data_IF_662535593560
#
_entry.id   IF_662535593560
#
_cell.length_a   1.000
_cell.length_b   1.000
_cell.length_c   1.000
_cell.angle_alpha   90.00
_cell.angle_beta   90.00
_cell.angle_gamma   90.00
#
_symmetry.space_group_name_H-M   'P 1'
#
loop_
_entity.id
_entity.type
_entity.pdbx_description
1 polymer ?
#
# COMPACT_ATOMS: atom_id res chain seq x y z
N UNK A 1 17.57 -7.87 24.17
CA UNK A 1 17.92 -8.74 23.13
C UNK A 1 18.17 -8.08 21.36
N UNK A 2 19.51 -7.44 20.54
CA UNK A 2 19.27 -7.63 19.61
C UNK A 2 18.95 -8.33 18.73
N UNK A 3 18.02 -8.66 17.82
CA UNK A 3 17.53 -9.76 16.98
C UNK A 3 18.23 -9.38 16.01
N UNK A 4 19.41 -9.80 15.24
CA UNK A 4 19.92 -9.67 14.16
C UNK A 4 19.02 -10.59 13.03
N UNK A 5 18.31 -9.45 12.73
CA UNK A 5 16.99 -10.27 11.91
C UNK A 5 18.17 -10.08 10.68
N UNK A 6 18.58 -11.49 9.94
CA UNK A 6 19.20 -11.45 8.45
C UNK A 6 18.15 -11.03 7.35
N UNK A 7 17.98 -10.03 7.32
CA UNK A 7 17.38 -9.78 6.30
C UNK A 7 16.29 -10.45 5.44
N UNK A 8 16.70 -11.84 5.21
CA UNK A 8 16.39 -12.81 4.34
C UNK A 8 15.79 -13.59 5.25
N UNK A 9 15.42 -13.72 6.04
CA UNK A 9 14.72 -14.50 7.25
C UNK A 9 13.59 -14.16 6.98
N UNK A 10 12.76 -12.83 7.35
CA UNK A 10 11.74 -11.90 7.28
C UNK A 10 11.90 -11.36 6.12
N UNK A 11 10.82 -12.08 5.10
CA UNK A 11 10.09 -11.60 3.59
C UNK A 11 9.09 -10.20 3.98
N UNK A 12 8.86 -9.90 4.88
CA UNK A 12 7.99 -9.20 5.41
C UNK A 12 8.44 -7.79 5.13
N UNK A 13 9.89 -7.47 5.76
CA UNK A 13 10.55 -6.21 5.58
C UNK A 13 10.45 -5.80 4.21
N UNK A 14 11.05 -6.65 3.37
CA UNK A 14 11.56 -6.35 1.71
C UNK A 14 10.21 -5.76 1.25
N UNK A 15 9.03 -7.14 1.32
CA UNK A 15 7.50 -6.52 0.92
C UNK A 15 6.97 -5.44 1.15
N UNK A 16 7.33 -4.72 2.60
CA UNK A 16 7.05 -4.03 2.99
C UNK A 16 7.36 -2.55 2.18
N UNK A 17 8.73 -2.89 1.67
CA UNK A 17 9.73 -1.66 0.91
C UNK A 17 8.71 -1.78 -0.49
N UNK A 18 8.68 -2.43 -0.86
CA UNK A 18 7.90 -2.82 -2.30
C UNK A 18 6.62 -1.66 -2.49
N UNK A 19 5.71 -2.16 -1.08
CA UNK A 19 4.33 -1.17 -1.04
C UNK A 19 4.72 0.35 -0.98
N UNK A 20 5.82 0.75 0.04
CA UNK A 20 6.44 2.06 0.24
C UNK A 20 6.63 2.40 -0.67
N UNK A 21 6.96 2.03 -2.26
CA UNK A 21 7.31 2.86 -3.26
C UNK A 21 6.41 3.21 -4.10
N UNK A 22 4.96 2.05 -3.12
CA UNK A 22 3.70 2.98 -4.40
C UNK A 22 3.60 2.50 -5.51
N UNK A 23 5.05 2.86 -6.59
CA UNK A 23 4.24 2.63 -7.97
C UNK A 23 5.03 0.93 -8.71
N UNK A 24 5.67 0.17 -7.58
CA UNK A 24 5.57 -1.25 -8.35
C UNK A 24 4.97 -2.12 -8.39
N UNK A 25 3.58 -1.98 -7.82
CA UNK A 25 2.11 -2.92 -7.83
C UNK A 25 1.29 -2.19 -8.74
N UNK A 26 0.78 -2.80 -9.54
CA UNK A 26 -0.31 -2.41 -11.04
C UNK A 26 -0.61 -3.78 -9.99
N UNK A 27 -2.46 -3.27 -10.11
CA UNK A 27 -3.91 -4.13 -10.22
C UNK A 27 -4.33 -4.19 -11.43
N UNK A 28 -4.51 -5.67 -12.03
CA UNK A 28 -4.76 -5.77 -13.65
C UNK A 28 -6.48 -5.92 -13.34
N UNK A 29 -7.41 -5.00 -14.04
CA UNK A 29 -8.66 -5.28 -13.81
C UNK A 29 -9.39 -5.78 -15.22
N UNK A 30 -10.65 -7.01 -15.01
CA UNK A 30 -11.22 -7.13 -13.73
C UNK A 30 -10.97 -8.31 -12.95
N UNK A 31 -9.40 -9.16 -13.28
CA UNK A 31 -9.63 -10.32 -12.80
C UNK A 31 -8.94 -10.52 -11.63
N UNK A 32 -8.93 -9.29 -10.94
CA UNK A 32 -7.91 -9.19 -9.47
C UNK A 32 -6.38 -10.05 -9.75
N UNK A 33 -5.87 -9.59 -10.06
CA UNK A 33 -4.22 -9.52 -10.97
C UNK A 33 -3.30 -8.94 -10.36
N UNK A 34 -2.85 -9.11 -10.40
CA UNK A 34 -1.62 -8.15 -9.83
C UNK A 34 -0.43 -8.18 -10.59
N UNK A 35 0.65 -7.07 -11.06
CA UNK A 35 1.72 -7.21 -11.39
C UNK A 35 2.81 -6.00 -10.05
N UNK A 36 3.64 -7.20 -10.33
CA UNK A 36 4.99 -6.52 -9.20
C UNK A 36 6.17 -6.76 -9.65
N UNK A 37 6.86 -5.59 -9.43
CA UNK A 37 8.15 -5.67 -10.23
C UNK A 37 8.97 -6.29 -9.29
N UNK A 38 10.08 -6.74 -10.35
CA UNK A 38 11.08 -7.47 -9.72
C UNK A 38 11.82 -6.75 -8.90
N UNK A 39 12.38 -6.94 -7.38
CA UNK A 39 13.37 -6.28 -6.80
C UNK A 39 15.13 -6.31 -7.70
N UNK A 40 15.08 -7.47 -8.10
CA UNK A 40 16.61 -7.54 -8.52
C UNK A 40 16.79 -7.42 -10.19
N UNK A 41 15.56 -7.43 -10.57
CA UNK A 41 15.88 -6.62 -12.53
C UNK A 41 14.37 -5.99 -12.74
N UNK A 42 14.31 -4.69 -12.42
CA UNK A 42 13.74 -3.66 -12.24
C UNK A 42 12.73 -3.85 -13.76
N UNK A 43 12.84 -4.30 -14.89
CA UNK A 43 12.85 -4.48 -16.09
C UNK A 43 11.52 -5.74 -16.13
N UNK A 44 11.43 -6.46 -15.18
CA UNK A 44 10.66 -7.91 -15.44
C UNK A 44 9.77 -7.49 -14.04
N UNK A 45 8.47 -7.79 -14.64
CA UNK A 45 7.69 -8.03 -13.55
C UNK A 45 6.85 -9.48 -13.44
N UNK A 46 6.13 -9.78 -12.05
CA UNK A 46 5.78 -10.88 -11.97
C UNK A 46 4.37 -10.57 -11.79
N UNK A 47 3.38 -11.60 -12.61
CA UNK A 47 1.99 -11.61 -11.91
C UNK A 47 1.86 -12.62 -10.85
N UNK A 48 0.72 -11.96 -9.94
CA UNK A 48 0.69 -12.32 -8.60
C UNK A 48 -0.95 -12.14 -8.66
N UNK A 49 -1.39 -13.49 -8.48
CA UNK A 49 -3.18 -13.73 -8.20
C UNK A 49 -3.88 -14.21 -7.27
N UNK A 50 -4.94 -13.88 -7.01
CA UNK A 50 -5.54 -15.16 -5.76
C UNK A 50 -6.53 -16.60 -6.73
N UNK A 51 -5.78 -17.77 -6.42
CA UNK A 51 -6.79 -18.95 -6.89
C UNK A 51 -7.55 -18.90 -6.63
N UNK A 52 -7.91 -19.37 -4.94
CA UNK A 52 -8.79 -20.00 -4.10
C UNK A 52 -8.70 -18.63 -3.05
N UNK A 53 -9.60 -18.68 -1.79
CA UNK A 53 -9.41 -17.81 -0.35
C UNK A 53 -8.56 -17.71 0.32
N UNK A 54 -8.08 -18.65 0.23
CA UNK A 54 -6.61 -19.22 1.10
C UNK A 54 -5.54 -19.00 0.32
N UNK A 55 -5.51 -19.26 -0.83
CA UNK A 55 -4.15 -19.72 -2.15
C UNK A 55 -4.02 -18.44 -3.02
N UNK A 56 -2.83 -17.84 -2.75
CA UNK A 56 -1.99 -17.28 -3.47
C UNK A 56 -1.17 -17.77 -4.77
N UNK A 57 -0.76 -17.35 -5.60
CA UNK A 57 -0.15 -17.72 -6.47
C UNK A 57 0.89 -16.37 -7.65
N UNK A 58 2.35 -16.78 -7.38
CA UNK A 58 3.20 -15.92 -7.97
C UNK A 58 3.87 -16.38 -8.55
N UNK A 59 4.11 -15.71 -10.31
CA UNK A 59 5.00 -16.52 -11.26
C UNK A 59 6.73 -16.58 -10.96
N UNK A 60 7.00 -15.64 -9.77
CA UNK A 60 8.62 -15.69 -9.64
C UNK A 60 8.97 -17.29 -9.15
N UNK A 61 10.87 -17.30 -9.15
CA UNK A 61 10.95 -18.33 -9.31
C UNK A 61 10.93 -18.97 -7.53
N UNK A 62 10.92 -18.13 -6.96
CA UNK A 62 11.02 -18.38 -5.28
C UNK A 62 9.42 -19.09 -5.19
N UNK A 63 8.65 -18.75 -5.23
CA UNK A 63 7.65 -19.11 -5.00
C UNK A 63 7.20 -20.82 -6.23
N UNK A 64 7.67 -20.38 -7.22
CA UNK A 64 7.48 -21.77 -7.78
C UNK A 64 8.20 -22.83 -7.26
N UNK A 65 9.56 -23.03 -6.82
CA UNK A 65 10.20 -23.61 -6.09
C UNK A 65 9.63 -23.85 -4.52
N UNK A 66 9.65 -22.73 -3.88
CA UNK A 66 8.67 -23.48 -2.17
C UNK A 66 7.88 -23.93 -1.94
N UNK A 67 6.60 -23.13 -3.01
CA UNK A 67 5.03 -22.98 -2.88
C UNK A 67 4.58 -22.33 -1.50
N UNK A 68 5.78 -21.42 -1.46
CA UNK A 68 5.44 -20.04 0.20
C UNK A 68 5.44 -19.02 -0.51
N UNK A 69 4.35 -18.43 0.43
CA UNK A 69 4.48 -16.92 0.21
C UNK A 69 5.76 -16.25 0.23
N UNK A 70 6.19 -15.31 -1.30
CA UNK A 70 6.83 -14.85 -1.60
C UNK A 70 7.02 -13.20 -1.40
N UNK A 71 7.75 -12.16 -1.64
CA UNK A 71 7.92 -10.96 -1.17
C UNK A 71 6.98 -10.86 -1.99
N UNK A 72 6.50 -11.02 -3.51
CA UNK A 72 5.54 -10.32 -4.35
C UNK A 72 4.06 -10.83 -3.56
N UNK A 73 3.56 -11.84 -3.30
CA UNK A 73 2.75 -12.56 -2.51
C UNK A 73 2.15 -11.20 -1.02
N UNK A 74 3.34 -11.27 -0.27
CA UNK A 74 3.11 -10.52 0.65
C UNK A 74 3.34 -9.07 0.14
N UNK A 75 3.75 -8.19 -0.53
CA UNK A 75 3.38 -7.17 -0.52
C UNK A 75 2.39 -7.08 -1.35
N UNK A 76 1.43 -7.67 -2.30
CA UNK A 76 0.16 -7.69 -2.86
C UNK A 76 -0.86 -7.73 -1.35
N UNK A 77 -0.72 -8.56 -0.65
CA UNK A 77 -1.68 -8.54 0.84
C UNK A 77 -1.30 -7.84 1.79
N UNK A 78 -0.23 -6.78 1.76
CA UNK A 78 0.18 -5.89 2.32
C UNK A 78 -0.47 -4.72 1.52
N UNK A 79 -0.66 -4.69 0.66
CA UNK A 79 -1.45 -3.36 -0.42
C UNK A 79 -2.99 -3.32 -0.04
N UNK A 80 -3.71 -4.83 -0.17
CA UNK A 80 -4.83 -5.02 0.19
C UNK A 80 -4.99 -4.61 1.27
N UNK A 81 -4.56 -5.07 2.71
CA UNK A 81 -4.65 -4.81 3.88
C UNK A 81 -4.49 -2.79 3.96
N UNK A 82 -3.68 -2.20 3.59
CA UNK A 82 -3.51 -0.82 3.77
C UNK A 82 -4.60 -0.42 2.85
N UNK A 83 -5.56 -0.87 2.12
CA UNK A 83 -6.50 -0.09 1.25
C UNK A 83 -7.81 -0.59 2.23
N UNK A 84 -8.49 -1.55 2.64
CA UNK A 84 -9.40 -1.73 3.24
C UNK A 84 -9.01 -1.04 4.45
N UNK A 85 -7.95 -0.67 5.64
CA UNK A 85 -7.91 -0.26 6.36
C UNK A 85 -7.88 1.73 5.80
N UNK A 86 -7.87 2.10 5.05
CA UNK A 86 -7.91 3.09 4.03
C UNK A 86 -9.41 3.67 4.26
N UNK A 87 -10.47 2.47 4.43
CA UNK A 87 -11.79 2.97 3.64
C UNK A 87 -12.36 2.81 5.25
N UNK A 88 -11.60 3.29 6.42
CA UNK A 88 -12.38 3.18 7.61
C UNK A 88 -11.47 4.41 8.42
N UNK A 89 -10.58 5.27 7.82
CA UNK A 89 -9.99 6.74 8.08
C UNK A 89 -11.14 7.40 7.19
N UNK A 90 -12.33 7.77 8.17
CA UNK A 90 -12.93 8.62 7.73
C UNK A 90 -11.98 9.86 7.32
N UNK A 91 -12.00 10.58 6.68
CA UNK A 91 -11.04 12.03 6.48
C UNK A 91 -12.09 12.82 7.41
N UNK A 92 -11.55 12.67 8.59
CA UNK A 92 -12.34 14.40 9.56
C UNK A 92 -12.22 15.31 8.59
N UNK A 93 -12.91 15.95 7.33
CA UNK A 93 -13.55 16.93 7.02
C UNK A 93 -13.52 18.10 8.06
N UNK A 94 -12.35 19.01 8.28
CA UNK A 94 -12.41 19.99 9.14
C UNK A 94 -13.88 20.79 9.10
N UNK A 95 -14.38 20.57 10.46
CA UNK A 95 -16.07 21.34 10.58
C UNK A 95 -16.02 22.43 11.20
N UNK A 96 -16.42 23.34 11.20
CA UNK A 96 -16.95 24.87 11.91
C UNK A 96 -17.29 24.19 13.11
N UNK A 97 -16.50 24.88 14.03
CA UNK A 97 -17.64 24.12 15.69
C UNK A 97 -19.09 25.54 15.59
N UNK A 98 -18.57 26.57 14.76
CA UNK A 98 -20.30 27.43 14.82
C UNK A 98 -20.98 27.33 14.03
N UNK A 99 -21.13 26.95 13.02
CA UNK A 99 -21.62 26.77 11.76
C UNK A 99 -22.14 25.21 11.37
N UNK A 100 -21.38 24.43 11.55
CA UNK A 100 -21.34 23.41 11.14
C UNK A 100 -21.13 22.71 9.51
N UNK A 101 -20.19 23.73 9.44
CA UNK A 101 -20.48 23.79 7.74
C UNK A 101 -19.25 23.14 7.61
N UNK A 102 -18.89 22.34 6.53
CA UNK A 102 -17.62 21.65 5.72
C UNK A 102 -17.12 21.97 4.46
N UNK A 103 -17.62 23.10 4.59
CA UNK A 103 -16.90 24.06 3.33
C UNK A 103 -15.72 25.26 3.65
N UNK A 104 -14.76 24.12 4.11
CA UNK A 104 -13.41 25.01 4.08
C UNK A 104 -12.52 25.27 2.64
N UNK A 105 -12.43 26.77 3.06
CA UNK A 105 -11.50 27.68 1.87
C UNK A 105 -10.14 27.94 2.57
N UNK A 106 -9.16 27.51 2.00
CA UNK A 106 -7.52 27.63 2.42
C UNK A 106 -7.25 28.96 1.55
N UNK A 107 -6.85 29.75 2.65
CA UNK A 107 -6.31 31.55 2.52
C UNK A 107 -5.13 31.65 3.06
N UNK A 108 -3.75 31.21 2.21
CA UNK A 108 -2.70 31.36 2.05
C UNK A 108 -2.56 32.58 2.55
N UNK A 109 -1.97 32.92 3.90
CA UNK A 109 -0.45 33.88 4.30
C UNK A 109 0.85 33.69 3.97
N UNK A 110 1.77 34.06 3.00
CA UNK A 110 3.31 34.00 3.19
C UNK A 110 3.49 34.54 4.25
N UNK A 111 3.20 33.65 5.44
CA UNK A 111 4.49 33.54 6.82
C UNK A 111 3.97 33.29 7.76
N UNK A 112 4.64 31.49 7.41
CA UNK A 112 4.61 31.07 8.83
C UNK A 112 3.23 30.30 9.40
N UNK A 113 1.96 30.88 9.33
CA UNK A 113 1.19 29.83 9.47
C UNK A 113 -0.49 29.91 8.25
N UNK A 114 -0.40 28.74 8.48
CA UNK A 114 -1.84 28.42 7.54
C UNK A 114 -2.91 28.92 8.84
N UNK A 115 -3.98 29.75 8.20
CA UNK A 115 -5.41 29.68 8.54
C UNK A 115 -6.20 29.06 7.50
N UNK A 116 -7.20 28.02 8.18
CA UNK A 116 -8.02 27.66 7.62
C UNK A 116 -9.60 28.43 8.15
N UNK A 117 -10.19 28.84 6.76
CA UNK A 117 -10.97 29.77 7.01
C UNK A 117 -12.47 29.18 6.76
N UNK A 118 -13.00 28.80 7.75
CA UNK A 118 -14.77 28.68 7.15
C UNK A 118 -15.53 29.01 6.45
N UNK A 119 -16.22 28.79 5.63
CA UNK A 119 -17.33 29.64 5.31
C UNK A 119 -18.50 29.04 5.93
N UNK A 120 -19.08 29.86 7.07
CA UNK A 120 -20.54 30.07 7.23
C UNK A 120 -20.38 31.36 6.57
#
# INVERSE_FOLDING_TARGET
MKKNITLWKDQRIPALAIVARGDQIKTIIPNNKYTVQSQSNPENYYTVYRYEENKWVCACMHHQATKRDCIHILAVKFQNSLKENKDGIIQDKPICEKCNSTNVVKNGKRNYEFILLFKC
#
